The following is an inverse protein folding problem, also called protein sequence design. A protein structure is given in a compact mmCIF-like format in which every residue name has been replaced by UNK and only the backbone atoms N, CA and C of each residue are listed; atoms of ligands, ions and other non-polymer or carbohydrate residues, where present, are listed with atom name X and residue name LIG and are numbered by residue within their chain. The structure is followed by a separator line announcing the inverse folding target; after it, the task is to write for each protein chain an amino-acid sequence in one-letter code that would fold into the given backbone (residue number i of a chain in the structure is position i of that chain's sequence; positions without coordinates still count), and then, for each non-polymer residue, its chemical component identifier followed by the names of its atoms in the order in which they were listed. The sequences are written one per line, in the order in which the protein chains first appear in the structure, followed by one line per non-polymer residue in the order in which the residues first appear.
data_IF_795622623874
#
_entry.id   IF_795622623874
#
_cell.length_a   1.000
_cell.length_b   1.000
_cell.length_c   1.000
_cell.angle_alpha   90.00
_cell.angle_beta   90.00
_cell.angle_gamma   90.00
#
_symmetry.space_group_name_H-M   'P 1'
#
loop_
_entity.id
_entity.type
_entity.pdbx_description
1 polymer ?
#
# COMPACT_ATOMS: atom_id res chain seq x y z
N UNK A 1 39.53 -9.98 60.37
CA UNK A 1 38.07 -10.30 60.04
C UNK A 1 38.58 -10.95 58.85
N UNK A 2 39.36 -12.24 58.09
CA UNK A 2 39.13 -12.85 57.31
C UNK A 2 37.59 -12.81 56.03
N UNK A 3 38.67 -12.27 55.05
CA UNK A 3 37.37 -12.46 54.20
C UNK A 3 36.61 -14.03 53.53
N UNK A 4 36.08 -14.90 53.74
CA UNK A 4 35.65 -15.89 52.88
C UNK A 4 35.26 -15.66 52.02
N UNK A 5 35.96 -16.56 50.76
CA UNK A 5 36.07 -16.70 49.44
C UNK A 5 34.65 -17.81 48.86
N UNK A 6 33.45 -16.97 48.12
CA UNK A 6 32.21 -17.72 47.90
C UNK A 6 32.69 -18.42 47.05
N UNK A 7 32.72 -19.92 46.69
CA UNK A 7 32.88 -20.74 45.33
C UNK A 7 31.78 -20.76 44.06
N UNK A 8 32.39 -20.89 43.18
CA UNK A 8 31.89 -20.24 41.82
C UNK A 8 31.37 -21.92 41.46
N UNK A 9 29.46 -21.81 41.43
CA UNK A 9 29.03 -23.01 40.78
C UNK A 9 28.84 -23.03 39.55
N UNK A 10 29.33 -23.89 39.09
CA UNK A 10 29.77 -24.14 38.23
C UNK A 10 28.27 -24.83 37.24
N UNK A 11 27.49 -23.68 36.40
CA UNK A 11 26.39 -24.32 35.67
C UNK A 11 26.56 -25.31 34.31
N UNK A 12 25.71 -26.67 34.52
CA UNK A 12 26.16 -27.31 33.14
C UNK A 12 25.24 -27.23 32.14
N UNK A 13 25.50 -26.97 31.20
CA UNK A 13 24.73 -26.41 30.24
C UNK A 13 23.99 -27.55 29.62
N UNK A 14 22.44 -27.27 29.43
CA UNK A 14 21.39 -28.33 29.24
C UNK A 14 21.93 -28.65 27.46
N UNK A 15 21.90 -29.88 26.84
CA UNK A 15 21.75 -30.53 25.86
C UNK A 15 20.72 -30.04 24.97
N UNK A 16 21.05 -29.39 23.55
CA UNK A 16 20.11 -29.13 22.41
C UNK A 16 20.17 -30.04 21.58
N UNK A 17 18.78 -30.50 22.00
CA UNK A 17 18.44 -31.88 20.79
C UNK A 17 18.13 -31.03 19.18
N UNK A 18 18.55 -31.89 18.44
CA UNK A 18 18.50 -31.73 17.12
C UNK A 18 17.45 -31.50 16.42
N UNK A 19 16.84 -30.29 15.70
CA UNK A 19 15.57 -29.78 15.24
C UNK A 19 15.28 -30.92 14.00
N UNK A 20 14.17 -31.32 14.52
CA UNK A 20 13.77 -32.70 12.92
C UNK A 20 13.13 -31.66 11.99
N UNK A 21 13.40 -31.25 10.68
CA UNK A 21 12.71 -31.11 9.76
C UNK A 21 11.25 -31.98 9.24
N UNK A 22 10.50 -31.13 8.97
CA UNK A 22 8.82 -31.22 8.38
C UNK A 22 9.27 -31.44 7.08
N UNK A 23 8.74 -32.84 7.05
CA UNK A 23 9.21 -33.20 5.55
C UNK A 23 7.76 -32.35 4.19
N UNK A 24 8.07 -32.26 3.12
CA UNK A 24 7.28 -31.63 1.96
C UNK A 24 6.37 -32.70 1.16
N UNK A 25 5.34 -33.22 1.79
CA UNK A 25 4.85 -33.83 0.67
C UNK A 25 3.70 -33.39 0.00
N UNK A 26 4.23 -32.87 -1.27
CA UNK A 26 3.06 -32.11 -2.32
C UNK A 26 1.77 -33.52 -3.03
N UNK A 27 1.17 -32.50 -2.76
CA UNK A 27 -0.34 -33.59 -3.84
C UNK A 27 -1.52 -32.30 -4.12
N UNK A 28 -0.97 -32.09 -5.65
CA UNK A 28 -2.44 -32.73 -6.27
C UNK A 28 -3.64 -31.48 -5.89
N UNK A 29 -3.83 -30.46 -6.56
CA UNK A 29 -4.60 -30.20 -7.74
C UNK A 29 -6.01 -30.91 -7.83
N UNK A 30 -7.20 -30.60 -7.26
CA UNK A 30 -7.75 -31.02 -8.38
C UNK A 30 -8.74 -29.22 -8.61
N UNK A 31 -8.68 -29.13 -9.08
CA UNK A 31 -9.38 -28.07 -9.92
C UNK A 31 -10.50 -28.36 -10.98
N UNK A 32 -11.71 -28.81 -10.73
CA UNK A 32 -13.11 -29.06 -11.24
C UNK A 32 -13.88 -28.03 -10.62
N UNK A 33 -14.79 -27.80 -11.53
CA UNK A 33 -16.40 -26.71 -11.29
C UNK A 33 -16.45 -25.71 -10.53
N UNK A 34 -16.43 -24.54 -11.52
CA UNK A 34 -17.95 -23.96 -12.08
C UNK A 34 -17.66 -23.38 -13.26
N UNK A 35 -18.72 -23.92 -14.36
CA UNK A 35 -19.36 -23.89 -15.34
C UNK A 35 -20.13 -22.59 -14.84
N UNK A 36 -20.33 -21.33 -15.79
CA UNK A 36 -21.11 -20.19 -15.91
C UNK A 36 -21.00 -19.62 -17.23
N UNK A 37 -21.99 -20.22 -17.86
CA UNK A 37 -22.61 -19.96 -19.75
C UNK A 37 -22.68 -18.76 -19.50
N UNK A 38 -21.92 -17.75 -21.15
CA UNK A 38 -22.38 -17.02 -21.28
C UNK A 38 -22.47 -17.33 -22.85
N UNK A 39 -23.62 -17.95 -24.15
CA UNK A 39 -23.62 -17.77 -25.18
C UNK A 39 -23.34 -16.44 -26.09
N UNK A 40 -22.64 -16.62 -26.68
CA UNK A 40 -22.78 -15.53 -28.15
C UNK A 40 -24.00 -15.90 -28.79
N UNK A 41 -24.70 -14.44 -28.78
CA UNK A 41 -25.56 -14.46 -30.47
C UNK A 41 -24.61 -12.97 -31.35
N UNK A 42 -24.07 -13.51 -32.20
CA UNK A 42 -23.77 -12.88 -33.62
C UNK A 42 -24.54 -11.71 -33.84
N UNK A 43 -23.87 -10.39 -33.88
CA UNK A 43 -24.26 -9.58 -35.04
C UNK A 43 -22.51 -9.51 -35.68
N UNK A 44 -22.19 -10.00 -36.99
CA UNK A 44 -21.09 -9.88 -37.61
C UNK A 44 -21.53 -8.56 -38.55
N UNK A 45 -20.74 -7.27 -38.78
CA UNK A 45 -20.35 -6.37 -40.00
C UNK A 45 -18.84 -6.18 -39.78
N UNK A 46 -18.58 -6.50 -40.45
CA UNK A 46 -16.53 -6.85 -41.01
C UNK A 46 -16.37 -5.52 -41.40
N UNK A 47 -14.98 -5.41 -41.83
CA UNK A 47 -13.86 -5.30 -42.17
C UNK A 47 -12.72 -5.52 -42.19
N UNK A 48 -12.61 -6.57 -43.27
CA UNK A 48 -11.21 -7.20 -43.61
C UNK A 48 -10.45 -5.70 -43.89
N UNK A 49 -8.80 -5.98 -43.12
CA UNK A 49 -7.87 -5.22 -43.60
C UNK A 49 -6.92 -6.20 -44.55
N UNK A 50 -6.35 -5.69 -45.84
CA UNK A 50 -5.16 -6.58 -46.82
C UNK A 50 -3.87 -6.66 -46.53
N UNK A 51 -3.72 -7.64 -46.36
CA UNK A 51 -2.16 -7.94 -46.22
C UNK A 51 -1.52 -7.66 -47.43
N UNK A 52 -0.73 -6.88 -48.25
CA UNK A 52 0.31 -6.91 -49.31
C UNK A 52 1.59 -6.53 -48.89
N UNK A 53 2.76 -7.13 -49.53
CA UNK A 53 4.13 -6.96 -49.57
C UNK A 53 4.71 -6.26 -50.92
N UNK A 54 4.95 -4.88 -50.90
CA UNK A 54 5.47 -4.23 -51.78
C UNK A 54 7.14 -3.58 -51.38
N UNK A 55 7.99 -3.37 -51.33
CA UNK A 55 9.17 -2.51 -51.38
C UNK A 55 9.76 -2.01 -52.50
N UNK A 56 10.90 -0.71 -53.13
CA UNK A 56 10.51 0.45 -52.56
C UNK A 56 10.45 1.79 -53.44
N UNK A 57 10.22 2.75 -53.27
CA UNK A 57 11.10 4.17 -53.68
C UNK A 57 10.69 5.52 -53.09
N UNK A 58 11.16 5.95 -52.56
CA UNK A 58 11.13 7.52 -53.05
C UNK A 58 9.99 8.82 -52.43
N UNK A 59 10.96 9.52 -51.40
CA UNK A 59 11.23 10.83 -51.02
C UNK A 59 9.78 11.71 -50.54
N UNK A 60 9.80 12.09 -49.36
CA UNK A 60 9.51 13.31 -48.72
C UNK A 60 9.96 13.57 -47.38
N UNK A 61 10.45 14.93 -47.17
CA UNK A 61 10.89 15.36 -46.10
C UNK A 61 9.38 15.30 -44.92
N UNK A 62 8.81 15.20 -43.59
CA UNK A 62 8.71 16.24 -42.84
C UNK A 62 8.10 15.63 -41.61
N UNK A 63 8.38 16.02 -40.55
CA UNK A 63 8.31 16.24 -39.23
C UNK A 63 7.57 14.94 -38.63
N UNK A 64 8.67 14.74 -37.57
CA UNK A 64 8.49 13.96 -36.17
C UNK A 64 7.21 14.70 -35.08
N UNK A 65 6.26 14.48 -35.09
CA UNK A 65 4.92 14.70 -34.09
C UNK A 65 5.50 14.20 -32.72
N UNK A 66 6.48 14.54 -32.32
CA UNK A 66 6.36 14.31 -30.87
C UNK A 66 5.25 14.24 -29.84
N UNK A 67 4.79 13.07 -29.26
CA UNK A 67 3.54 12.99 -28.17
C UNK A 67 4.06 13.62 -26.87
N UNK A 68 3.63 14.80 -26.91
CA UNK A 68 3.49 15.76 -25.97
C UNK A 68 2.53 15.11 -24.69
N UNK A 69 2.80 14.94 -23.57
CA UNK A 69 2.31 14.16 -22.06
C UNK A 69 1.23 15.88 -22.10
N UNK A 70 0.16 16.03 -21.71
CA UNK A 70 -0.68 16.96 -21.15
C UNK A 70 0.06 17.06 -19.50
N UNK A 71 0.90 18.05 -19.25
CA UNK A 71 1.19 18.41 -18.57
C UNK A 71 0.63 19.43 -18.19
N UNK A 72 -0.80 19.63 -17.60
CA UNK A 72 -1.38 20.95 -16.89
C UNK A 72 -1.24 20.98 -15.50
N UNK A 73 -0.55 21.64 -15.37
CA UNK A 73 0.26 22.65 -14.20
C UNK A 73 -0.69 23.62 -14.50
N UNK A 74 -2.00 22.96 -13.22
CA UNK A 74 -2.83 24.18 -13.06
C UNK A 74 -2.29 25.09 -11.84
N UNK A 75 -2.81 26.15 -11.72
CA UNK A 75 -1.98 27.15 -11.08
C UNK A 75 -1.74 27.06 -9.45
N UNK A 76 -1.31 26.72 -8.77
CA UNK A 76 -0.81 26.16 -7.23
C UNK A 76 -0.75 27.93 -6.51
N UNK A 77 -1.96 28.56 -6.72
CA UNK A 77 -1.79 29.92 -6.05
C UNK A 77 -1.57 29.95 -4.52
N UNK A 78 -2.90 29.29 -3.83
CA UNK A 78 -3.65 28.91 -2.56
C UNK A 78 -2.29 27.50 -1.85
N UNK A 79 -1.44 27.05 -2.46
CA UNK A 79 -0.73 26.17 -1.83
C UNK A 79 0.28 26.13 -0.82
N UNK A 80 1.00 26.13 0.03
CA UNK A 80 2.15 25.97 0.76
C UNK A 80 3.17 25.40 0.32
N UNK A 81 4.01 26.06 0.08
CA UNK A 81 5.50 25.60 -0.52
C UNK A 81 5.94 24.38 -0.19
N UNK A 82 5.74 23.58 0.93
CA UNK A 82 6.10 22.56 1.34
C UNK A 82 4.39 21.63 1.23
N UNK A 83 4.42 20.49 0.56
CA UNK A 83 3.77 19.38 0.98
C UNK A 83 3.16 18.79 2.03
N UNK A 84 4.03 18.84 2.98
CA UNK A 84 3.83 18.50 4.28
C UNK A 84 2.87 19.29 5.13
N UNK A 85 2.73 20.84 4.69
CA UNK A 85 1.91 21.07 5.30
C UNK A 85 0.81 21.43 4.70
N UNK A 86 0.85 20.48 4.04
CA UNK A 86 -1.23 20.68 3.38
C UNK A 86 -1.75 19.83 4.49
N UNK A 87 -2.89 20.86 5.19
CA UNK A 87 -3.86 19.58 6.05
C UNK A 87 -4.87 19.23 5.58
N UNK A 88 -5.14 17.94 5.57
CA UNK A 88 -5.87 17.02 5.67
C UNK A 88 -7.48 17.13 6.51
N UNK A 89 -8.33 16.88 5.50
CA UNK A 89 -9.58 16.59 6.35
C UNK A 89 -9.68 15.68 7.41
N UNK A 90 -10.06 15.87 8.66
CA UNK A 90 -10.27 14.86 9.68
C UNK A 90 -11.24 14.57 9.69
N UNK A 91 -12.02 13.35 9.74
CA UNK A 91 -13.29 12.78 10.40
C UNK A 91 -12.94 11.92 11.44
N UNK A 92 -13.87 11.95 12.88
CA UNK A 92 -14.08 11.55 14.03
C UNK A 92 -12.65 11.63 14.57
N UNK A 93 -11.90 12.43 14.62
CA UNK A 93 -10.92 12.74 14.67
C UNK A 93 -9.10 11.57 14.36
N UNK A 94 -9.98 10.96 13.18
CA UNK A 94 -8.58 10.44 12.09
C UNK A 94 -8.74 11.13 11.10
N UNK A 95 -7.95 11.08 9.83
CA UNK A 95 -7.65 10.69 8.66
C UNK A 95 -8.77 9.81 7.80
N UNK A 96 -9.27 9.54 6.97
CA UNK A 96 -9.80 8.78 6.66
C UNK A 96 -9.25 8.17 5.25
N UNK A 97 -8.49 7.07 5.42
CA UNK A 97 -7.97 6.36 4.58
C UNK A 97 -9.00 5.05 3.28
N UNK A 98 -8.96 5.92 2.51
CA UNK A 98 -9.94 5.19 1.01
C UNK A 98 -9.14 4.35 0.53
N UNK A 99 -7.86 4.14 0.28
CA UNK A 99 -6.97 3.21 -0.14
C UNK A 99 -6.79 2.02 0.26
N UNK A 100 -6.75 0.89 -0.44
CA UNK A 100 -6.55 -0.14 0.34
C UNK A 100 -5.15 -0.74 0.98
N UNK A 101 -4.63 -1.48 1.68
CA UNK A 101 -3.03 -1.33 2.07
C UNK A 101 -2.28 -1.85 1.16
N UNK A 102 -2.87 -2.61 0.07
CA UNK A 102 -2.41 -3.69 -1.01
C UNK A 102 -2.02 -1.98 -1.87
N UNK A 103 -2.71 -1.24 -2.25
CA UNK A 103 -2.53 -0.20 -2.56
C UNK A 103 -1.74 1.04 -2.70
N UNK A 104 -1.84 1.13 -1.55
CA UNK A 104 -0.77 2.01 -0.34
C UNK A 104 1.00 1.41 -1.11
N UNK A 105 0.63 -0.62 -0.92
CA UNK A 105 2.45 -0.90 -0.89
C UNK A 105 2.75 -0.77 -2.15
N UNK A 106 1.83 -0.56 -2.97
CA UNK A 106 2.08 -0.47 -4.80
C UNK A 106 2.34 0.52 -4.96
N UNK A 107 1.72 1.69 -4.95
CA UNK A 107 2.32 3.31 -4.51
C UNK A 107 3.59 3.69 -3.70
N UNK A 108 3.99 3.06 -2.91
CA UNK A 108 5.30 3.49 -2.24
C UNK A 108 6.07 2.38 -2.79
N UNK A 109 6.31 1.42 -3.49
CA UNK A 109 6.99 0.67 -4.34
C UNK A 109 7.32 1.30 -5.50
N UNK A 110 6.30 1.60 -5.94
CA UNK A 110 6.48 2.47 -7.19
C UNK A 110 7.27 3.69 -7.12
N UNK A 111 7.28 4.64 -5.82
CA UNK A 111 7.75 5.56 -5.50
C UNK A 111 9.59 5.35 -5.40
N UNK A 112 9.58 4.02 -4.69
CA UNK A 112 10.93 3.31 -4.49
C UNK A 112 11.44 3.11 -5.66
N UNK A 113 10.79 2.30 -6.41
CA UNK A 113 11.66 1.66 -7.52
C UNK A 113 11.88 2.77 -8.50
N UNK A 114 11.21 3.49 -9.05
CA UNK A 114 11.26 4.83 -9.95
C UNK A 114 12.44 5.93 -9.09
N UNK A 115 12.76 5.77 -7.95
CA UNK A 115 13.85 6.85 -7.64
C UNK A 115 13.05 7.86 -7.67
N UNK A 116 11.55 8.32 -7.51
CA UNK A 116 10.82 9.20 -7.04
C UNK A 116 11.95 10.79 -6.84
N UNK A 117 11.75 12.09 -7.22
CA UNK A 117 12.49 13.08 -6.28
C UNK A 117 11.59 13.33 -5.35
N UNK A 118 11.94 13.78 -4.18
CA UNK A 118 10.85 14.43 -3.06
C UNK A 118 10.88 15.82 -3.22
N UNK A 119 9.65 16.37 -3.40
CA UNK A 119 9.16 17.98 -3.70
C UNK A 119 9.87 18.68 -2.65
N UNK A 120 10.35 19.67 -3.10
CA UNK A 120 11.26 20.57 -2.57
C UNK A 120 12.90 20.04 -1.79
N UNK A 121 12.86 18.96 -2.16
CA UNK A 121 14.78 18.18 -2.17
C UNK A 121 15.32 17.97 -3.49
N UNK A 122 16.68 17.73 -3.26
CA UNK A 122 17.59 17.50 -4.45
C UNK A 122 17.25 15.40 -4.02
N UNK A 123 16.89 15.13 -3.16
CA UNK A 123 16.83 13.72 -2.65
C UNK A 123 15.97 13.01 -3.25
N UNK A 124 16.02 11.49 -3.55
CA UNK A 124 14.95 10.69 -3.92
C UNK A 124 14.52 9.87 -2.79
N UNK A 125 13.59 9.30 -3.04
CA UNK A 125 12.53 8.81 -2.10
C UNK A 125 13.44 7.10 -2.18
N UNK A 126 14.03 7.13 -1.14
CA UNK A 126 14.60 5.87 -0.78
C UNK A 126 13.87 5.51 0.51
N UNK A 127 14.09 3.85 0.93
CA UNK A 127 13.45 3.45 2.27
C UNK A 127 13.58 4.67 3.62
N UNK A 128 14.73 5.24 3.68
CA UNK A 128 15.10 5.54 4.71
C UNK A 128 14.52 7.35 4.93
N UNK A 129 14.40 7.93 3.69
CA UNK A 129 13.68 9.28 3.40
C UNK A 129 12.12 8.71 3.35
N UNK A 130 11.82 8.07 2.71
CA UNK A 130 10.48 7.47 2.72
C UNK A 130 9.61 7.23 4.52
N UNK A 131 10.85 6.40 4.98
CA UNK A 131 10.48 6.53 6.77
C UNK A 131 10.29 7.39 7.36
N UNK A 132 11.37 8.93 6.63
CA UNK A 132 11.07 9.92 7.79
C UNK A 132 10.35 10.80 7.02
N UNK A 133 9.93 10.80 6.46
CA UNK A 133 8.18 11.85 5.75
C UNK A 133 7.34 11.30 6.51
N UNK A 134 7.04 10.39 6.63
CA UNK A 134 5.88 9.67 7.40
C UNK A 134 5.91 9.96 8.57
N UNK A 135 6.84 10.07 9.15
CA UNK A 135 7.43 10.16 10.77
C UNK A 135 6.90 12.08 10.72
N UNK A 136 8.06 12.77 9.81
CA UNK A 136 7.20 14.29 10.15
C UNK A 136 5.95 14.72 9.79
N UNK A 137 4.90 14.00 9.05
CA UNK A 137 3.92 14.21 9.09
C UNK A 137 3.23 13.28 10.40
N UNK A 138 3.71 12.06 10.68
CA UNK A 138 3.36 11.61 12.02
C UNK A 138 3.38 12.57 13.14
N UNK A 139 4.41 13.27 13.35
CA UNK A 139 5.17 14.52 14.56
C UNK A 139 3.81 15.48 14.36
N UNK A 140 3.53 16.20 13.32
CA UNK A 140 2.37 17.21 12.95
C UNK A 140 1.20 16.65 13.21
N UNK A 141 0.53 15.56 13.26
CA UNK A 141 -0.70 14.77 13.45
C UNK A 141 -1.14 14.31 14.68
N UNK A 142 -2.36 13.80 15.60
CA UNK A 142 -2.40 13.75 16.45
C UNK A 142 -2.09 12.10 16.14
N UNK A 143 -1.61 11.48 17.63
CA UNK A 143 -1.44 10.05 18.16
C UNK A 143 -2.65 9.31 17.65
N UNK A 144 -2.32 8.11 16.67
CA UNK A 144 -3.37 7.28 16.08
C UNK A 144 -3.40 6.13 17.10
N UNK A 145 -4.22 5.09 16.93
CA UNK A 145 -4.02 3.83 17.84
C UNK A 145 -3.78 2.76 16.79
N UNK A 146 -2.54 1.96 17.11
CA UNK A 146 -1.68 1.14 16.09
C UNK A 146 -2.26 -0.25 17.17
N UNK A 147 -1.41 -1.46 16.78
CA UNK A 147 -1.29 -2.47 17.21
C UNK A 147 -0.35 -2.36 18.33
N UNK A 148 0.51 -1.61 18.56
CA UNK A 148 1.38 -1.28 19.78
C UNK A 148 1.22 -0.07 20.69
N UNK A 149 0.22 0.12 20.58
CA UNK A 149 -0.75 1.48 21.26
C UNK A 149 -1.14 2.66 20.55
N UNK A 150 -1.12 3.85 20.99
CA UNK A 150 -1.39 5.14 21.27
C UNK A 150 -0.14 6.13 20.84
N UNK A 151 0.26 6.16 20.03
CA UNK A 151 1.76 6.95 19.35
C UNK A 151 1.61 7.71 17.89
N UNK A 152 2.21 8.76 18.20
CA UNK A 152 2.68 9.31 17.01
C UNK A 152 4.06 9.77 16.29
N UNK A 153 5.15 8.58 16.89
CA UNK A 153 6.54 8.75 16.13
C UNK A 153 6.86 8.83 14.86
N UNK A 154 5.87 8.09 13.95
CA UNK A 154 5.60 7.22 12.67
C UNK A 154 6.29 6.29 12.40
N UNK A 155 6.53 5.62 11.69
CA UNK A 155 6.91 4.05 10.98
C UNK A 155 8.40 4.33 10.98
N UNK A 156 9.01 3.55 11.54
CA UNK A 156 10.54 3.22 11.44
C UNK A 156 10.91 2.45 10.33
N UNK A 157 12.25 2.39 9.40
CA UNK A 157 12.21 1.79 8.30
C UNK A 157 12.31 0.53 8.18
N UNK A 158 12.46 0.01 9.67
CA UNK A 158 12.44 -1.89 9.71
C UNK A 158 10.59 -2.02 9.39
N UNK A 159 9.48 -1.23 10.18
CA UNK A 159 8.50 -0.86 10.08
C UNK A 159 8.16 -1.06 8.43
N UNK A 160 8.52 -0.18 7.71
CA UNK A 160 8.15 0.06 6.59
C UNK A 160 8.63 -1.12 5.48
N UNK A 161 9.66 -1.52 6.31
CA UNK A 161 10.33 -2.51 5.26
C UNK A 161 9.14 -3.95 5.30
N UNK A 162 8.56 -4.19 6.56
CA UNK A 162 7.90 -5.20 6.85
C UNK A 162 6.68 -5.28 6.24
N UNK A 163 5.73 -3.48 5.97
CA UNK A 163 4.69 -3.26 5.62
C UNK A 163 4.88 -3.43 4.19
N UNK A 164 6.09 -3.42 3.42
CA UNK A 164 6.44 -3.69 1.81
C UNK A 164 6.20 -4.58 1.76
N UNK A 165 6.28 -5.94 2.19
CA UNK A 165 6.85 -7.23 2.05
C UNK A 165 5.03 -8.09 2.59
N UNK A 166 4.54 -7.53 2.96
CA UNK A 166 3.29 -8.12 3.24
C UNK A 166 1.87 -7.89 2.02
N UNK A 167 1.24 -8.94 2.23
CA UNK A 167 0.21 -9.41 0.91
C UNK A 167 -1.12 -9.08 1.25
N UNK A 168 -2.37 -9.34 0.14
CA UNK A 168 -3.41 -9.31 0.15
C UNK A 168 -4.09 -8.07 0.49
N UNK A 169 -5.61 -7.52 0.84
CA UNK A 169 -6.08 -6.10 0.76
C UNK A 169 -5.73 -5.19 1.40
N UNK A 170 -5.75 -6.51 3.02
CA UNK A 170 -5.98 -5.69 4.15
C UNK A 170 -4.67 -6.26 5.21
N UNK A 171 -3.69 -6.29 4.58
CA UNK A 171 -2.48 -6.63 4.96
C UNK A 171 -1.32 -5.44 5.58
N UNK A 172 -1.38 -5.44 6.91
CA UNK A 172 -0.44 -4.41 7.19
C UNK A 172 -1.48 -3.16 7.73
N UNK A 173 -3.24 -3.36 8.03
CA UNK A 173 -3.99 -2.54 7.67
C UNK A 173 -3.77 -1.59 9.22
N UNK A 174 -3.47 -1.81 9.82
CA UNK A 174 -3.32 -1.35 11.11
C UNK A 174 -2.35 -1.05 11.37
N UNK A 175 -0.94 -1.24 10.80
CA UNK A 175 0.47 -0.55 10.96
C UNK A 175 0.58 1.14 10.67
N UNK A 176 1.39 1.66 11.18
CA UNK A 176 1.95 3.10 10.55
C UNK A 176 1.86 3.81 9.43
N UNK A 177 2.55 2.84 9.02
CA UNK A 177 3.06 2.67 7.33
C UNK A 177 2.06 2.97 6.74
N UNK A 178 1.01 2.20 7.14
CA UNK A 178 -0.49 2.11 6.13
C UNK A 178 -0.83 3.39 6.56
N UNK A 179 -1.07 4.14 7.33
CA UNK A 179 -1.58 5.20 7.90
C UNK A 179 -1.33 6.49 7.45
N UNK A 180 0.16 6.34 7.28
CA UNK A 180 0.93 8.30 7.38
C UNK A 180 1.23 7.88 6.17
N UNK A 181 1.35 6.68 5.69
CA UNK A 181 1.66 6.44 3.94
C UNK A 181 0.54 7.52 2.98
N UNK A 182 -0.86 6.60 3.85
CA UNK A 182 -2.33 7.79 2.68
C UNK A 182 -2.34 8.26 3.10
N UNK A 183 -1.96 9.06 4.57
CA UNK A 183 -1.50 10.29 4.47
C UNK A 183 -0.59 11.27 3.78
N UNK A 184 0.78 10.60 3.13
CA UNK A 184 1.79 11.18 2.69
C UNK A 184 1.25 11.06 0.51
N UNK A 185 1.11 10.40 0.67
CA UNK A 185 0.51 10.30 -1.08
C UNK A 185 -0.97 10.96 -1.14
N UNK A 186 -1.76 11.63 -0.35
CA UNK A 186 -2.69 12.30 -0.83
C UNK A 186 -2.08 13.86 -0.54
N UNK A 187 -1.49 13.82 0.92
CA UNK A 187 -0.84 15.50 0.38
C UNK A 187 -0.13 15.74 -0.76
N UNK A 188 0.93 14.79 -1.18
CA UNK A 188 1.78 14.57 -2.63
C UNK A 188 0.26 14.98 -3.55
N UNK A 189 -0.53 13.89 -3.49
CA UNK A 189 -1.44 14.23 -4.88
C UNK A 189 -2.43 15.71 -5.14
N UNK A 190 -2.37 16.29 -3.53
CA UNK A 190 -3.05 17.46 -3.58
C UNK A 190 -2.16 18.72 -4.18
N UNK A 191 -1.04 17.98 -3.49
CA UNK A 191 0.52 19.25 -4.17
C UNK A 191 0.47 19.43 -5.66
N UNK A 192 0.37 17.96 -5.94
CA UNK A 192 0.58 17.44 -7.47
C UNK A 192 -0.69 18.13 -8.34
N UNK A 193 -2.04 18.38 -7.71
CA UNK A 193 -2.96 18.85 -8.21
C UNK A 193 -3.53 18.10 -9.16
N UNK A 194 -3.18 16.23 -8.81
CA UNK A 194 -3.97 15.61 -9.34
C UNK A 194 -4.87 15.15 -9.24
N UNK A 195 -6.30 14.60 -10.01
CA UNK A 195 -7.83 14.43 -9.99
C UNK A 195 -7.76 12.79 -8.87
N UNK A 196 -8.76 13.31 -7.85
CA UNK A 196 -8.88 12.00 -7.01
C UNK A 196 -9.11 11.07 -8.29
N UNK A 197 -8.70 9.82 -8.03
CA UNK A 197 -9.24 8.77 -9.11
C UNK A 197 -10.65 8.12 -8.57
N UNK A 198 -11.28 7.27 -10.05
CA UNK A 198 -12.55 6.97 -9.89
C UNK A 198 -12.59 5.89 -9.08
N UNK A 199 -11.33 4.68 -8.45
CA UNK A 199 -11.69 4.18 -7.21
C UNK A 199 -11.88 4.44 -6.30
N UNK A 200 -11.08 6.09 -6.17
CA UNK A 200 -11.31 6.71 -4.48
C UNK A 200 -12.36 7.19 -4.24
N UNK A 201 -13.16 7.80 -5.76
CA UNK A 201 -14.66 8.33 -5.63
C UNK A 201 -15.67 7.39 -5.30
N UNK A 202 -15.43 6.05 -5.74
CA UNK A 202 -16.04 5.46 -5.24
C UNK A 202 -15.89 4.63 -3.48
N UNK A 203 -14.45 4.68 -3.26
CA UNK A 203 -14.27 4.31 -1.86
C UNK A 203 -14.57 5.32 -1.16
N UNK A 204 -14.67 6.56 -1.41
CA UNK A 204 -15.55 7.89 -0.44
C UNK A 204 -17.16 7.30 -0.67
N UNK A 205 -17.93 6.86 -1.35
CA UNK A 205 -19.21 6.64 -1.44
C UNK A 205 -19.31 5.17 -0.46
N UNK A 206 -18.63 4.24 -0.91
CA UNK A 206 -18.85 3.14 -0.32
C UNK A 206 -18.27 2.99 1.22
N UNK A 207 -17.62 4.39 1.77
CA UNK A 207 -16.61 4.15 3.01
C UNK A 207 -16.66 5.54 3.52
N UNK A 208 -17.97 6.42 3.66
CA UNK A 208 -17.50 7.46 3.92
C UNK A 208 -16.56 8.14 5.10
N UNK A 209 -16.69 7.28 5.84
CA UNK A 209 -15.16 7.53 7.33
C UNK A 209 -14.13 6.91 6.97
N UNK A 210 -14.01 6.55 6.14
CA UNK A 210 -12.40 5.63 5.66
C UNK A 210 -13.23 4.04 5.51
N UNK A 211 -11.70 3.27 5.38
CA UNK A 211 -11.73 1.88 5.24
C UNK A 211 -11.53 1.34 7.06
N UNK A 212 -11.68 0.57 7.35
CA UNK A 212 -11.24 0.01 8.57
C UNK A 212 -10.02 -0.21 9.13
N UNK A 213 -9.23 -0.05 9.97
CA UNK A 213 -7.30 -0.33 10.03
C UNK A 213 -7.67 -1.45 10.59
N UNK A 214 -7.66 -2.57 10.50
CA UNK A 214 -6.80 -3.58 11.34
C UNK A 214 -6.52 -4.58 10.11
N UNK A 215 -5.46 -5.00 10.75
CA UNK A 215 -5.15 -6.44 9.61
C UNK A 215 -5.82 -7.68 10.16
N UNK A 216 -6.49 -8.28 9.17
CA UNK A 216 -7.24 -9.90 9.70
C UNK A 216 -6.03 -10.72 10.34
N UNK A 217 -4.80 -10.15 10.35
CA UNK A 217 -4.03 -11.33 10.85
C UNK A 217 -4.10 -10.82 12.58
N UNK A 218 -4.49 -9.85 13.07
CA UNK A 218 -4.63 -9.34 14.59
C UNK A 218 -5.51 -9.09 15.17
N UNK A 219 -6.67 -9.87 14.82
CA UNK A 219 -8.07 -9.73 15.29
C UNK A 219 -8.94 -11.00 14.76
N UNK A 220 -9.84 -11.49 15.88
CA UNK A 220 -10.56 -12.86 15.42
C UNK A 220 -12.22 -12.33 15.10
N UNK A 221 -13.04 -12.79 14.45
CA UNK A 221 -14.43 -12.46 14.39
C UNK A 221 -14.81 -13.97 15.08
N UNK A 222 -15.47 -13.77 16.23
CA UNK A 222 -16.16 -15.49 16.66
C UNK A 222 -17.97 -15.06 15.93
N UNK A 223 -17.86 -16.16 14.72
CA UNK A 223 -19.00 -16.33 14.18
C UNK A 223 -19.60 -17.40 14.49
N UNK A 224 -20.89 -17.74 13.95
CA UNK A 224 -21.06 -19.06 14.11
C UNK A 224 -21.39 -20.17 13.65
N UNK A 225 -21.76 -21.48 13.48
CA UNK A 225 -20.95 -22.13 13.06
C UNK A 225 -21.48 -22.25 11.41
N UNK A 226 -20.79 -22.16 10.56
CA UNK A 226 -21.03 -22.06 9.36
C UNK A 226 -21.06 -20.14 8.75
N UNK A 227 -20.88 -19.72 9.52
CA UNK A 227 -20.88 -17.99 9.04
C UNK A 227 -19.78 -17.68 8.73
N UNK A 228 -19.04 -17.40 7.61
CA UNK A 228 -17.62 -16.09 7.47
C UNK A 228 -17.82 -14.99 6.71
N UNK A 229 -17.88 -14.28 8.13
CA UNK A 229 -17.78 -12.66 7.72
C UNK A 229 -16.77 -12.67 6.38
N UNK A 230 -17.76 -11.67 5.34
CA UNK A 230 -17.30 -11.18 3.95
C UNK A 230 -16.05 -10.60 4.32
N UNK A 231 -15.29 -10.37 3.40
CA UNK A 231 -13.96 -9.13 3.66
C UNK A 231 -14.48 -7.78 3.55
N UNK A 232 -15.82 -7.60 3.02
CA UNK A 232 -16.34 -5.91 3.13
C UNK A 232 -17.07 -5.99 4.02
N UNK A 233 -17.75 -6.86 4.65
CA UNK A 233 -18.28 -6.73 6.18
C UNK A 233 -16.74 -5.85 7.38
N UNK A 234 -15.93 -7.33 7.02
CA UNK A 234 -14.34 -6.61 7.59
C UNK A 234 -14.37 -5.38 7.51
N UNK A 235 -14.17 -4.72 6.27
CA UNK A 235 -13.77 -3.80 6.25
C UNK A 235 -14.71 -2.77 6.31
N UNK A 236 -15.71 -2.91 6.55
CA UNK A 236 -16.94 -2.23 7.07
C UNK A 236 -17.22 -2.26 8.68
N UNK A 237 -16.62 -2.95 9.31
CA UNK A 237 -16.46 -3.01 11.13
C UNK A 237 -16.44 -1.74 11.52
N UNK A 238 -17.18 -0.99 12.34
CA UNK A 238 -17.47 0.30 12.86
C UNK A 238 -15.97 0.60 13.04
N UNK A 239 -16.10 2.07 12.91
CA UNK A 239 -14.54 2.89 13.07
C UNK A 239 -15.33 3.44 13.97
#
# INVERSE_FOLDING_TARGET
MPREKIPKSRVKNARTEPYRKPVKDTEAIDSAVYQSETEDKDKHVGNAWPKADAAPAAGAKAASKKREEPSTKKASADLPDSYLDIALEEKEGEVPCYEDAAAVRRKLNALLDKKAKIPGSTKTFNKTSLSKEMCDIAQSHHPIKTTAGVRNDGPSVRALTAFLKKSGSMGGGDSETYYYGNMLLEKMRIWSGEKKSKTREKAEEEFPNGRYRTDPAHFKILGRPGEQPTKTEVANMKR
#
